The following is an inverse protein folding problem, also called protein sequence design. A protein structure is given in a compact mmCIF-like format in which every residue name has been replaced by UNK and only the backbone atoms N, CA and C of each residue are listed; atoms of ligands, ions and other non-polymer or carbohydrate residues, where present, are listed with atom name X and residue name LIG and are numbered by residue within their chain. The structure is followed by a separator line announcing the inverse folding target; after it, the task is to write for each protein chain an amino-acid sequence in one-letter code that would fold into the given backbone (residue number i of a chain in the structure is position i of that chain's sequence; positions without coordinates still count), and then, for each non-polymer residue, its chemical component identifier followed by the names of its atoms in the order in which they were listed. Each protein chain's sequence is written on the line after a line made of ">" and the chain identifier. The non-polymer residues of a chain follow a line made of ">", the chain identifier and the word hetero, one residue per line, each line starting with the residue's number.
data_IF_860201134622
#
_entry.id   IF_860201134622
#
_cell.length_a   1.000
_cell.length_b   1.000
_cell.length_c   1.000
_cell.angle_alpha   90.00
_cell.angle_beta   90.00
_cell.angle_gamma   90.00
#
_symmetry.space_group_name_H-M   'P 1'
#
loop_
_entity.id
_entity.type
_entity.pdbx_description
1 polymer ?
#
# COMPACT_ATOMS: atom_id res chain seq x y z
N UNK A 1 1.51 -2.81 20.30
CA UNK A 1 0.71 -2.94 19.01
C UNK A 1 -0.65 -2.96 18.97
N UNK A 2 -1.74 -2.42 18.04
CA UNK A 2 -2.99 -2.52 17.75
C UNK A 2 -3.40 -2.17 16.05
N UNK A 3 -3.64 -3.08 15.69
CA UNK A 3 -4.19 -3.12 13.66
C UNK A 3 -5.84 -2.31 14.02
N UNK A 4 -5.65 -1.38 13.38
CA UNK A 4 -7.20 -0.89 13.26
C UNK A 4 -7.57 0.05 12.37
N UNK A 5 -8.51 -0.03 11.51
CA UNK A 5 -9.19 1.26 10.47
C UNK A 5 -8.17 2.64 10.73
N UNK A 6 -7.90 2.91 10.03
CA UNK A 6 -7.55 4.38 9.74
C UNK A 6 -9.09 5.42 9.79
N UNK A 7 -8.03 6.75 10.06
CA UNK A 7 -9.28 7.46 10.51
C UNK A 7 -9.10 8.81 10.28
N UNK A 8 -9.52 10.02 10.30
CA UNK A 8 -9.05 11.46 9.68
C UNK A 8 -8.62 11.55 10.43
N UNK A 9 -8.36 11.81 11.74
CA UNK A 9 -7.24 12.33 13.05
C UNK A 9 -6.12 11.45 12.53
N UNK A 10 -5.56 10.51 11.94
CA UNK A 10 -4.64 10.27 11.41
C UNK A 10 -4.46 10.61 10.18
N UNK A 11 -4.55 11.53 9.38
CA UNK A 11 -4.26 11.77 7.99
C UNK A 11 -2.83 12.15 7.82
N UNK A 12 -2.37 13.23 8.86
CA UNK A 12 -1.04 14.11 8.81
C UNK A 12 0.10 13.50 8.66
N UNK A 13 -0.33 11.99 9.79
CA UNK A 13 0.69 11.12 10.20
C UNK A 13 0.97 9.70 9.11
N UNK A 14 -0.47 9.57 8.35
CA UNK A 14 -0.41 8.84 7.19
C UNK A 14 0.28 9.84 6.16
N UNK A 15 -0.21 11.00 5.55
CA UNK A 15 0.78 12.11 4.91
C UNK A 15 2.15 11.89 4.83
N UNK A 16 2.74 12.01 6.35
CA UNK A 16 4.11 12.61 6.59
C UNK A 16 4.85 10.97 5.79
N UNK A 17 4.34 9.95 6.68
CA UNK A 17 4.62 8.41 6.32
C UNK A 17 5.14 8.62 4.91
N UNK A 18 4.01 8.57 4.00
CA UNK A 18 3.98 8.38 2.48
C UNK A 18 4.42 9.66 1.61
N UNK A 19 5.11 10.82 2.43
CA UNK A 19 5.92 11.60 1.80
C UNK A 19 7.19 11.64 1.93
N UNK A 20 7.49 10.57 3.04
CA UNK A 20 9.01 10.13 3.11
C UNK A 20 9.58 9.47 1.44
N UNK A 21 8.90 8.42 1.14
CA UNK A 21 8.83 8.01 -0.16
C UNK A 21 8.30 8.13 -0.91
N UNK A 22 7.74 9.47 -1.13
CA UNK A 22 8.03 10.62 -2.01
C UNK A 22 8.83 11.38 -2.63
N UNK A 23 9.75 11.74 -1.61
CA UNK A 23 10.90 12.25 -1.12
C UNK A 23 12.43 11.40 -1.44
N UNK A 24 11.84 10.57 -1.09
CA UNK A 24 13.59 9.97 -0.16
C UNK A 24 13.61 8.44 -1.90
N UNK A 25 12.36 7.82 -1.80
CA UNK A 25 12.80 6.62 -2.97
C UNK A 25 12.29 6.41 -4.11
N UNK A 26 12.10 5.08 -4.85
CA UNK A 26 11.35 5.42 -6.18
C UNK A 26 10.33 4.19 -5.81
N UNK A 27 9.99 3.93 -4.78
CA UNK A 27 9.19 2.84 -4.02
C UNK A 27 7.81 3.73 -4.56
N UNK A 28 8.06 4.85 -4.93
CA UNK A 28 6.20 5.11 -4.97
C UNK A 28 6.81 6.16 -6.35
N UNK A 29 6.01 6.55 -7.24
CA UNK A 29 6.25 7.20 -8.12
C UNK A 29 5.56 8.67 -8.27
N UNK A 30 5.25 9.12 -7.43
CA UNK A 30 4.89 10.19 -6.94
C UNK A 30 5.75 11.27 -6.58
N UNK A 31 5.90 12.00 -7.26
CA UNK A 31 7.67 13.48 -6.91
C UNK A 31 7.36 14.03 -6.43
N UNK A 32 6.18 15.21 -6.06
CA UNK A 32 5.56 15.92 -5.56
C UNK A 32 4.75 15.61 -3.75
N UNK A 33 5.67 16.22 -2.78
CA UNK A 33 5.12 15.58 -1.40
C UNK A 33 3.58 16.39 -1.24
N UNK A 34 2.78 15.51 -0.62
CA UNK A 34 1.51 16.25 -0.60
C UNK A 34 1.19 16.89 1.02
N UNK A 35 0.18 17.96 1.11
CA UNK A 35 -0.25 18.42 2.50
C UNK A 35 -1.53 17.08 2.43
N UNK A 36 -1.81 17.10 3.85
CA UNK A 36 -2.98 16.42 4.48
C UNK A 36 -3.89 16.62 3.72
N UNK A 37 -4.29 18.02 3.68
CA UNK A 37 -5.64 18.07 2.48
C UNK A 37 -5.76 17.86 1.25
N UNK A 38 -4.50 17.53 0.43
CA UNK A 38 -4.21 16.86 -1.02
C UNK A 38 -4.31 15.53 -0.43
N UNK A 39 -4.39 15.00 0.20
CA UNK A 39 -4.65 13.41 0.81
C UNK A 39 -5.66 13.28 1.67
N UNK A 40 -6.69 14.13 1.63
CA UNK A 40 -8.06 13.72 2.35
C UNK A 40 -8.58 13.09 1.48
N UNK A 41 -8.58 13.16 0.04
CA UNK A 41 -9.86 12.15 -0.69
C UNK A 41 -9.09 10.60 -0.80
N UNK A 42 -7.98 10.78 -0.78
CA UNK A 42 -7.26 9.63 -0.80
C UNK A 42 -7.86 8.62 0.40
N UNK A 43 -7.50 9.42 1.37
CA UNK A 43 -8.30 8.96 2.86
C UNK A 43 -10.01 8.46 3.13
N UNK A 44 -10.62 9.33 2.08
CA UNK A 44 -11.70 9.00 2.05
C UNK A 44 -12.05 7.96 1.25
N UNK A 45 -11.54 7.77 -0.14
CA UNK A 45 -11.89 6.72 -0.67
C UNK A 45 -11.56 5.24 -0.15
N UNK A 46 -11.35 5.40 1.35
CA UNK A 46 -11.06 3.79 2.05
C UNK A 46 -12.03 3.60 3.34
N UNK A 47 -12.92 3.48 2.97
CA UNK A 47 -14.27 3.41 3.63
C UNK A 47 -14.20 2.53 4.72
N UNK A 48 -14.62 2.08 5.90
CA UNK A 48 -14.38 0.75 6.95
C UNK A 48 -15.07 -0.41 6.58
N UNK A 49 -15.81 -0.60 5.30
CA UNK A 49 -16.20 -1.66 4.70
C UNK A 49 -16.15 -1.31 3.13
N UNK A 50 -16.41 -3.06 2.64
CA UNK A 50 -16.08 -2.62 1.15
C UNK A 50 -14.47 -3.52 0.51
N UNK A 51 -14.40 -3.73 -0.58
CA UNK A 51 -13.19 -3.60 -0.67
C UNK A 51 -12.14 -2.43 -0.95
N UNK A 52 -11.98 -1.66 -0.64
CA UNK A 52 -11.21 -0.42 -0.33
C UNK A 52 -10.81 -0.21 1.28
N UNK A 53 -10.00 -1.10 1.77
CA UNK A 53 -9.61 -0.52 3.30
C UNK A 53 -8.73 0.26 3.23
N UNK A 54 -8.29 1.09 5.13
CA UNK A 54 -7.27 1.30 4.75
C UNK A 54 -7.00 0.52 6.87
N UNK A 55 -6.03 0.03 7.17
CA UNK A 55 -5.28 -0.43 8.05
C UNK A 55 -4.08 0.16 8.56
N UNK A 56 -4.21 0.89 9.91
CA UNK A 56 -3.05 1.60 10.23
C UNK A 56 -2.57 0.87 11.63
N UNK A 57 -0.82 0.78 11.46
CA UNK A 57 -0.68 -0.15 12.85
C UNK A 57 -0.26 0.95 13.88
N UNK A 58 -0.68 1.37 15.04
CA UNK A 58 -0.08 1.87 16.15
C UNK A 58 0.08 1.26 17.29
N UNK A 59 1.07 1.98 17.96
CA UNK A 59 1.65 1.68 19.10
C UNK A 59 2.46 2.78 20.05
N UNK A 60 1.55 3.05 21.23
CA UNK A 60 1.98 4.59 22.43
C UNK A 60 1.14 5.98 21.14
N UNK A 61 0.05 5.91 20.66
CA UNK A 61 -0.41 6.84 20.37
C UNK A 61 0.31 7.36 19.10
N UNK A 62 1.32 6.67 18.24
CA UNK A 62 2.00 6.46 16.97
C UNK A 62 1.79 5.33 16.00
N UNK A 63 1.42 6.02 14.61
CA UNK A 63 1.74 5.32 13.95
C UNK A 63 2.97 4.93 13.15
N UNK A 64 3.13 3.34 13.25
CA UNK A 64 4.25 2.47 12.74
C UNK A 64 4.25 2.52 10.97
N UNK A 65 2.98 3.03 10.74
CA UNK A 65 2.61 2.25 8.90
C UNK A 65 1.26 1.66 9.00
N UNK A 66 1.04 1.52 7.77
CA UNK A 66 -0.34 1.29 6.97
C UNK A 66 -0.29 0.24 5.74
N UNK A 67 -1.47 -0.39 5.62
CA UNK A 67 -1.87 -0.84 4.72
C UNK A 67 -3.49 -0.77 3.91
N UNK A 68 -3.30 -0.70 2.41
CA UNK A 68 -4.39 -0.10 1.61
C UNK A 68 -5.21 -1.49 0.57
N UNK A 69 -5.62 -1.45 0.58
CA UNK A 69 -6.81 -2.14 -0.52
C UNK A 69 -7.77 -1.10 -2.06
N UNK A 70 -7.16 -0.85 -2.83
CA UNK A 70 -7.65 0.19 -3.36
C UNK A 70 -8.28 -0.10 -4.92
N UNK A 71 -8.98 0.46 -5.50
CA UNK A 71 -9.45 0.41 -6.92
C UNK A 71 -8.27 -0.38 -7.67
N UNK A 72 -8.71 -0.95 -8.20
CA UNK A 72 -7.66 -1.66 -9.51
C UNK A 72 -7.58 -0.46 -10.83
N UNK A 73 -8.50 -0.39 -11.40
CA UNK A 73 -8.72 0.59 -12.61
C UNK A 73 -10.19 0.27 -12.59
N UNK A 74 -10.86 1.74 -12.94
CA UNK A 74 -12.23 2.49 -13.36
C UNK A 74 -13.49 1.42 -13.71
N UNK A 75 -12.99 0.31 -14.47
CA UNK A 75 -13.94 -0.09 -15.50
C UNK A 75 -14.64 -1.32 -14.74
N UNK A 76 -15.64 -1.15 -14.52
CA UNK A 76 -16.40 -2.07 -13.90
C UNK A 76 -16.61 -3.24 -13.76
N UNK A 77 -15.77 -4.08 -14.62
CA UNK A 77 -15.33 -5.39 -14.70
C UNK A 77 -14.41 -5.65 -13.36
N UNK A 78 -13.93 -4.27 -13.06
CA UNK A 78 -12.51 -4.84 -12.71
C UNK A 78 -12.96 -4.19 -11.41
N UNK A 79 -14.28 -4.49 -10.36
CA UNK A 79 -14.93 -4.18 -9.21
C UNK A 79 -13.91 -5.21 -8.01
N UNK A 80 -14.15 -6.48 -8.53
CA UNK A 80 -13.39 -7.67 -7.77
C UNK A 80 -12.48 -7.72 -7.76
N UNK A 81 -11.06 -6.54 -7.83
CA UNK A 81 -9.81 -6.69 -8.44
C UNK A 81 -9.57 -5.03 -7.29
N UNK A 82 -8.73 -5.66 -6.29
CA UNK A 82 -7.84 -4.69 -5.71
C UNK A 82 -6.69 -4.05 -6.09
N UNK A 83 -5.69 -3.16 -5.82
CA UNK A 83 -4.17 -3.15 -5.57
C UNK A 83 -4.24 -2.78 -4.32
N UNK A 84 -2.79 -3.88 -3.54
CA UNK A 84 -2.50 -3.96 -2.00
C UNK A 84 -1.04 -2.66 -2.10
N UNK A 85 -1.46 -2.31 -1.37
CA UNK A 85 0.12 -1.39 -0.74
C UNK A 85 0.46 -1.54 0.55
N UNK A 86 1.54 -1.25 1.19
CA UNK A 86 1.81 -0.94 2.66
C UNK A 86 2.93 -0.14 2.73
N UNK A 87 3.45 0.82 3.37
CA UNK A 87 4.28 1.62 3.77
C UNK A 87 4.21 2.01 5.46
N UNK A 88 5.53 1.76 5.72
CA UNK A 88 5.85 1.66 7.37
C UNK A 88 6.49 2.96 6.98
N UNK A 89 6.68 3.69 8.55
CA UNK A 89 7.30 4.73 9.11
C UNK A 89 8.59 4.15 9.16
N UNK A 90 9.43 5.37 8.48
CA UNK A 90 11.11 4.51 8.11
C UNK A 90 11.64 3.84 9.00
N UNK A 91 11.23 4.51 10.82
CA UNK A 91 12.17 4.37 12.21
C UNK A 91 11.49 3.27 12.44
N UNK A 92 10.53 2.44 11.93
CA UNK A 92 9.89 1.36 12.07
C UNK A 92 10.10 -0.20 11.14
N UNK A 93 10.99 0.13 10.04
CA UNK A 93 11.32 -0.85 8.66
C UNK A 93 11.98 -1.93 9.80
N UNK A 94 11.35 -3.20 9.47
CA UNK A 94 12.12 -4.67 9.97
C UNK A 94 11.65 -5.11 11.31
N UNK A 95 10.89 -4.51 11.53
CA UNK A 95 10.02 -5.20 12.91
C UNK A 95 8.85 -6.13 12.56
N UNK A 96 9.14 -6.60 11.47
CA UNK A 96 7.49 -7.00 10.79
C UNK A 96 6.16 -6.55 10.82
N UNK A 97 6.19 -5.16 10.98
CA UNK A 97 5.17 -4.47 10.76
C UNK A 97 4.04 -5.02 9.49
N UNK A 98 4.86 -4.73 8.72
CA UNK A 98 3.64 -5.09 7.42
C UNK A 98 3.29 -6.50 6.90
N UNK A 99 3.97 -7.74 7.77
CA UNK A 99 3.04 -8.63 7.67
C UNK A 99 1.73 -9.13 8.91
N UNK A 100 2.00 -8.27 9.41
CA UNK A 100 0.93 -7.93 10.38
C UNK A 100 -0.48 -7.35 9.95
N UNK A 101 0.11 -5.84 9.28
CA UNK A 101 -0.76 -5.35 8.78
C UNK A 101 -1.33 -5.89 7.44
N UNK A 102 -0.61 -6.71 6.16
CA UNK A 102 -1.00 -7.59 5.40
C UNK A 102 -1.57 -8.52 6.02
N UNK A 103 -1.36 -9.89 7.07
CA UNK A 103 -2.22 -10.58 7.47
C UNK A 103 -4.10 -9.91 8.13
N UNK A 104 -4.07 -8.59 8.80
CA UNK A 104 -5.07 -8.25 8.75
C UNK A 104 -5.87 -7.95 7.51
N UNK A 105 -5.22 -7.05 6.82
CA UNK A 105 -6.08 -6.43 5.61
C UNK A 105 -6.43 -7.86 4.76
N UNK A 106 -5.84 -9.20 4.46
CA UNK A 106 -6.65 -10.09 3.84
C UNK A 106 -7.79 -10.72 4.80
N UNK A 107 -7.30 -11.03 6.20
CA UNK A 107 -8.70 -11.35 7.06
C UNK A 107 -9.89 -10.51 6.78
N UNK A 108 -9.75 -9.22 6.27
CA UNK A 108 -10.61 -8.45 6.62
C UNK A 108 -10.84 -8.54 4.96
N UNK A 109 -10.62 -8.64 3.30
CA UNK A 109 -10.42 -8.86 2.09
C UNK A 109 -11.29 -9.60 2.21
N UNK A 110 -11.01 -11.19 3.04
CA UNK A 110 -12.05 -12.28 3.01
C UNK A 110 -13.17 -12.10 3.33
N UNK A 111 -13.73 -11.03 4.05
CA UNK A 111 -15.23 -11.23 3.69
C UNK A 111 -15.81 -10.14 2.71
N UNK A 112 -15.39 -9.56 2.43
CA UNK A 112 -15.55 -8.49 0.94
C UNK A 112 -15.59 -9.56 -0.36
N UNK A 113 -16.33 -8.53 -1.44
CA UNK A 113 -16.70 -9.17 -2.72
C UNK A 113 -15.10 -8.52 -3.41
N UNK A 114 -14.00 -9.89 -3.05
CA UNK A 114 -12.36 -9.78 -3.67
C UNK A 114 -12.22 -10.94 -4.12
N UNK A 115 -11.95 -10.85 -5.41
CA UNK A 115 -11.43 -12.16 -5.98
C UNK A 115 -9.77 -12.30 -6.25
N UNK A 116 -9.45 -10.89 -6.30
CA UNK A 116 -7.78 -10.81 -7.05
C UNK A 116 -7.48 -9.70 -6.25
N UNK A 117 -6.18 -10.06 -5.49
CA UNK A 117 -5.46 -8.83 -5.50
C UNK A 117 -3.82 -8.20 -6.03
N UNK A 118 -3.34 -7.47 -6.65
CA UNK A 118 -2.14 -6.88 -7.18
C UNK A 118 -1.40 -6.16 -7.05
N UNK A 119 -0.24 -6.07 -7.10
CA UNK A 119 0.85 -4.96 -6.72
C UNK A 119 1.91 -4.37 -7.19
N UNK A 120 1.66 -3.79 -7.50
CA UNK A 120 3.17 -3.05 -8.46
C UNK A 120 4.15 -2.73 -7.49
N UNK A 121 5.31 -3.21 -8.12
CA UNK A 121 6.36 -2.90 -7.41
C UNK A 121 7.48 -2.36 -8.27
N UNK A 122 8.09 -0.82 -7.54
CA UNK A 122 9.35 -0.53 -8.31
C UNK A 122 10.37 -0.91 -8.01
N UNK A 123 11.35 -1.61 -8.86
CA UNK A 123 12.21 -2.90 -8.67
C UNK A 123 13.69 -2.09 -9.00
N UNK A 124 15.03 -1.93 -7.88
CA UNK A 124 14.84 -3.35 -6.90
C UNK A 124 14.32 -3.04 -5.76
N UNK A 125 13.38 -4.30 -5.29
CA UNK A 125 12.80 -3.77 -3.60
C UNK A 125 12.80 -5.13 -3.36
N UNK A 126 13.93 -5.92 -2.61
CA UNK A 126 14.05 -7.33 -2.09
C UNK A 126 13.16 -7.77 -1.21
N UNK A 127 12.59 -6.18 -0.19
CA UNK A 127 11.93 -6.76 1.02
C UNK A 127 10.27 -6.60 1.09
N UNK A 128 10.22 -5.82 -0.21
CA UNK A 128 8.66 -5.86 -0.86
C UNK A 128 8.14 -7.36 -1.85
N UNK A 129 9.14 -7.61 -2.57
CA UNK A 129 9.20 -9.21 -3.16
C UNK A 129 9.20 -10.11 -2.52
N UNK A 130 9.86 -9.96 -1.24
CA UNK A 130 9.80 -11.42 -0.06
C UNK A 130 8.47 -11.47 0.23
N UNK A 131 8.01 -10.16 1.34
CA UNK A 131 6.53 -9.46 1.69
C UNK A 131 5.57 -10.67 1.21
N UNK A 132 5.49 -10.25 -0.39
CA UNK A 132 4.75 -10.48 -1.10
C UNK A 132 4.85 -11.94 -1.52
N UNK A 133 5.78 -12.25 -2.00
CA UNK A 133 5.65 -14.21 -1.54
C UNK A 133 5.60 -14.51 -0.32
N UNK A 134 5.74 -14.27 0.51
CA UNK A 134 5.29 -14.96 1.76
C UNK A 134 3.82 -15.14 1.68
N UNK A 135 2.52 -14.21 1.02
CA UNK A 135 1.57 -13.83 0.77
C UNK A 135 0.76 -14.57 -0.06
N UNK A 136 1.39 -15.67 -0.52
CA UNK A 136 1.57 -15.98 -1.58
C UNK A 136 0.83 -15.22 -3.34
N UNK A 137 1.51 -14.08 -3.21
CA UNK A 137 1.81 -13.42 -4.48
C UNK A 137 2.70 -14.10 -5.64
N UNK A 138 2.26 -14.00 -6.75
CA UNK A 138 3.24 -14.71 -7.47
C UNK A 138 3.52 -13.20 -8.86
N UNK A 139 4.80 -13.11 -9.07
CA UNK A 139 4.98 -11.62 -9.97
C UNK A 139 4.20 -12.31 -11.61
N UNK A 140 3.73 -11.66 -12.40
CA UNK A 140 3.28 -12.10 -13.40
C UNK A 140 2.92 -11.50 -14.66
N UNK A 141 3.90 -9.89 -14.28
CA UNK A 141 4.78 -9.45 -15.63
C UNK A 141 6.08 -8.47 -14.97
N UNK A 142 6.48 -7.74 -15.77
CA UNK A 142 7.55 -6.46 -15.63
C UNK A 142 7.63 -5.79 -16.26
N UNK A 143 7.54 -4.58 -16.41
CA UNK A 143 7.18 -3.22 -17.19
C UNK A 143 8.77 -2.29 -16.40
N UNK A 144 9.37 -2.55 -18.25
CA UNK A 144 11.01 -2.14 -17.79
C UNK A 144 10.97 -0.62 -18.46
N UNK A 145 11.66 -0.14 -17.16
CA UNK A 145 11.90 1.62 -17.90
C UNK A 145 10.44 2.32 -17.59
N UNK A 146 9.33 2.34 -16.97
CA UNK A 146 8.19 2.68 -17.39
C UNK A 146 8.23 3.55 -16.42
N UNK A 147 9.14 3.91 -15.38
CA UNK A 147 9.21 5.50 -14.23
C UNK A 147 10.10 6.38 -14.14
N UNK A 148 10.01 7.10 -14.39
CA UNK A 148 11.05 8.45 -14.42
C UNK A 148 10.89 8.90 -13.16
N UNK A 149 12.14 8.92 -12.43
CA UNK A 149 12.07 9.69 -11.07
C UNK A 149 13.90 10.03 -10.42
N UNK A 150 14.64 10.51 -9.87
CA UNK A 150 15.79 10.99 -9.42
C UNK A 150 17.14 10.68 -10.75
N UNK A 151 16.38 11.72 -11.89
CA UNK A 151 16.91 11.17 -13.11
C UNK A 151 17.00 10.12 -13.68
N UNK A 152 17.06 9.40 -13.64
CA UNK A 152 16.76 7.64 -14.14
C UNK A 152 15.31 6.73 -14.49
N UNK A 153 15.03 5.98 -15.17
CA UNK A 153 13.90 5.02 -14.76
C UNK A 153 13.94 4.09 -14.39
N UNK A 154 13.02 3.27 -13.88
CA UNK A 154 12.43 2.18 -13.27
C UNK A 154 11.81 1.15 -13.70
N UNK A 155 12.17 0.11 -13.59
CA UNK A 155 11.11 -0.91 -13.95
C UNK A 155 10.39 -1.10 -12.88
N UNK A 156 8.84 -1.44 -13.50
CA UNK A 156 7.96 -1.94 -12.41
C UNK A 156 7.39 -3.48 -12.59
N UNK A 157 7.77 -3.58 -11.55
CA UNK A 157 7.34 -5.85 -11.57
C UNK A 157 5.74 -5.86 -10.96
N UNK A 158 4.82 -6.84 -11.55
CA UNK A 158 3.66 -6.64 -11.26
C UNK A 158 3.41 -8.20 -10.22
N UNK A 159 2.94 -8.07 -9.08
CA UNK A 159 2.59 -9.20 -8.40
C UNK A 159 1.22 -9.43 -8.39
N UNK A 160 0.19 -10.98 -8.08
CA UNK A 160 -1.05 -11.06 -8.12
C UNK A 160 -1.15 -12.37 -7.32
N UNK A 161 -2.08 -12.21 -6.56
CA UNK A 161 -2.59 -13.50 -5.35
C UNK A 161 -4.17 -13.58 -5.89
N UNK A 162 -4.68 -14.49 -5.99
CA UNK A 162 -6.15 -15.05 -5.64
C UNK A 162 -6.67 -15.09 -4.00
N UNK A 163 -7.75 -14.57 -3.89
CA UNK A 163 -8.11 -14.44 -2.22
C UNK A 163 -9.21 -15.42 -2.80
#
# INVERSE_FOLDING_TARGET
>A
MEIRPGVEDDLDELTRIYNHYVIETPITFDVEPFTPDQRRPWLLAHPTSGPHRLLVAEEGGKLLGYATSSAFRPKPAYATSVETSVYLAPEHVGRGIGGLLYTSLFEVLAQEDVHTALAGIAMPNQASQRLHERFGFRQVGLLEQVGGKFDRFWDVAWFQKSL
#
